data_IF_085016412456
#
_entry.id   IF_085016412456
#
_cell.length_a   1.000
_cell.length_b   1.000
_cell.length_c   1.000
_cell.angle_alpha   90.00
_cell.angle_beta   90.00
_cell.angle_gamma   90.00
#
_symmetry.space_group_name_H-M   'P 1'
#
loop_
_entity.id
_entity.type
_entity.pdbx_description
1 polymer ?
#
# COMPACT_ATOMS: atom_id res chain seq x y z
N UNK A 1 36.64 -2.91 14.71
CA UNK A 1 35.14 -2.82 13.90
C UNK A 1 34.47 -3.60 14.47
N UNK A 2 33.63 -1.91 15.54
CA UNK A 2 33.18 -2.38 16.67
C UNK A 2 31.81 -3.81 16.63
N UNK A 3 31.10 -4.24 17.03
CA UNK A 3 30.54 -5.21 16.88
C UNK A 3 28.66 -4.56 16.91
N UNK A 4 28.90 -3.11 17.26
CA UNK A 4 27.91 -2.24 17.79
C UNK A 4 27.48 -1.19 16.17
N UNK A 5 28.07 -1.07 15.54
CA UNK A 5 28.06 -0.80 14.05
C UNK A 5 27.33 -1.19 13.36
N UNK A 6 27.78 -2.95 13.40
CA UNK A 6 27.31 -4.05 12.74
C UNK A 6 25.59 -3.99 12.94
N UNK A 7 25.54 -4.36 14.35
CA UNK A 7 24.04 -4.60 15.03
C UNK A 7 23.10 -3.17 14.55
N UNK A 8 23.91 -2.25 14.57
CA UNK A 8 22.80 -1.06 14.16
C UNK A 8 22.28 -1.00 12.51
N UNK A 9 23.50 -1.17 11.81
CA UNK A 9 23.09 -1.22 9.99
C UNK A 9 22.32 -2.95 9.75
N UNK A 10 22.11 -3.53 10.22
CA UNK A 10 21.26 -5.03 10.40
C UNK A 10 19.65 -4.15 10.75
N UNK A 11 19.27 -3.56 12.16
CA UNK A 11 18.43 -3.16 12.56
C UNK A 11 18.08 -2.08 11.70
N UNK A 12 18.40 -0.92 10.79
CA UNK A 12 18.67 -0.57 9.77
C UNK A 12 18.31 -0.95 8.34
N UNK A 13 18.68 -1.48 7.90
CA UNK A 13 17.86 -2.89 6.58
C UNK A 13 16.90 -3.65 7.29
N UNK A 14 16.61 -4.40 8.19
CA UNK A 14 15.18 -4.88 8.60
C UNK A 14 14.15 -3.70 8.60
N UNK A 15 14.19 -2.30 9.11
CA UNK A 15 13.43 -1.79 9.28
C UNK A 15 13.30 -1.46 7.77
N UNK A 16 14.04 -0.64 6.82
CA UNK A 16 13.78 -0.09 5.87
C UNK A 16 13.41 -1.35 4.53
N UNK A 17 13.11 -3.09 5.10
CA UNK A 17 12.37 -4.05 4.06
C UNK A 17 11.17 -3.92 4.60
N UNK A 18 10.95 -3.54 6.14
CA UNK A 18 9.67 -3.82 6.57
C UNK A 18 8.93 -2.29 5.88
N UNK A 19 9.49 -1.40 6.00
CA UNK A 19 9.00 -0.51 5.49
C UNK A 19 8.77 0.03 4.06
N UNK A 20 9.98 -0.71 3.15
CA UNK A 20 9.46 -0.89 1.65
C UNK A 20 8.74 -2.04 1.16
N UNK A 21 8.60 -2.36 1.36
CA UNK A 21 8.20 -4.29 1.33
C UNK A 21 7.07 -4.70 1.81
N UNK A 22 7.02 -5.26 3.16
CA UNK A 22 5.82 -5.30 3.57
C UNK A 22 5.03 -4.57 3.81
N UNK A 23 5.11 -3.50 4.06
CA UNK A 23 3.73 -2.48 4.47
C UNK A 23 2.96 -2.15 3.07
N UNK A 24 3.82 -1.68 1.61
CA UNK A 24 2.69 -1.77 0.67
C UNK A 24 2.83 -3.21 0.16
N UNK A 25 2.81 -4.08 0.49
CA UNK A 25 2.13 -5.35 -0.15
C UNK A 25 1.00 -5.83 0.82
N UNK A 26 1.20 -5.26 2.22
CA UNK A 26 -0.16 -5.42 3.18
C UNK A 26 -1.75 -4.24 3.03
N UNK A 27 -1.11 -3.28 2.99
CA UNK A 27 -1.58 -2.29 1.81
C UNK A 27 -2.55 -2.61 0.96
N UNK A 28 -1.67 -3.44 -0.33
CA UNK A 28 -2.20 -3.62 -1.57
C UNK A 28 -3.54 -4.80 -1.07
N UNK A 29 -2.91 -5.72 -0.52
CA UNK A 29 -3.80 -6.67 -0.33
C UNK A 29 -5.22 -6.49 0.60
N UNK A 30 -5.09 -5.57 1.75
CA UNK A 30 -5.88 -4.95 2.38
C UNK A 30 -7.33 -4.49 1.52
N UNK A 31 -6.49 -3.59 0.40
CA UNK A 31 -7.25 -2.30 -0.88
C UNK A 31 -7.89 -3.54 -1.56
N UNK A 32 -7.49 -4.48 -2.28
CA UNK A 32 -8.25 -5.40 -2.68
C UNK A 32 -9.02 -6.29 -2.41
N UNK A 33 -9.09 -6.10 -0.96
CA UNK A 33 -10.48 -7.18 0.08
C UNK A 33 -11.39 -5.78 -0.15
N UNK A 34 -11.03 -4.52 0.41
CA UNK A 34 -12.13 -3.52 0.17
C UNK A 34 -12.37 -3.42 -0.55
N UNK A 35 -12.11 -3.28 -1.99
CA UNK A 35 -12.61 -2.51 -3.56
C UNK A 35 -13.16 -4.43 -4.07
N UNK A 36 -13.14 -5.77 -3.55
CA UNK A 36 -13.86 -6.41 -3.83
C UNK A 36 -15.17 -6.74 -3.09
N UNK A 37 -15.02 -6.11 -1.96
CA UNK A 37 -16.47 -6.02 -1.05
C UNK A 37 -17.43 -5.02 -1.09
N UNK A 38 -17.07 -4.00 -2.53
CA UNK A 38 -17.83 -2.86 -2.76
C UNK A 38 -17.72 -1.64 -2.16
N UNK A 39 -16.93 -1.85 -0.84
CA UNK A 39 -16.99 -0.48 0.15
C UNK A 39 -16.28 0.53 -0.87
N UNK A 40 -17.31 1.55 0.21
CA UNK A 40 -16.79 3.21 0.06
C UNK A 40 -15.67 3.42 0.51
N UNK A 41 -15.25 2.60 1.81
CA UNK A 41 -13.66 2.46 2.49
C UNK A 41 -12.62 1.91 1.13
N UNK A 42 -13.37 1.79 0.24
CA UNK A 42 -11.63 1.29 -0.76
C UNK A 42 -11.24 2.52 -1.59
N UNK A 43 -11.92 3.62 -1.88
CA UNK A 43 -11.37 5.18 -1.82
C UNK A 43 -10.85 5.60 -0.96
N UNK A 44 -11.52 5.53 0.02
CA UNK A 44 -10.44 6.09 1.16
C UNK A 44 -9.21 5.92 1.40
N UNK A 45 -9.16 4.66 1.60
CA UNK A 45 -7.44 3.69 1.96
C UNK A 45 -6.04 4.70 1.01
N UNK A 46 -6.52 4.67 -0.13
CA UNK A 46 -5.69 5.41 -1.23
C UNK A 46 -5.65 7.11 -1.09
N UNK A 47 -6.70 6.98 -0.59
CA UNK A 47 -6.87 8.91 -0.39
C UNK A 47 -6.11 8.66 0.78
N UNK A 48 -5.96 8.32 1.50
CA UNK A 48 -5.27 8.42 3.14
C UNK A 48 -3.70 8.44 2.98
N UNK A 49 -3.56 7.94 2.27
CA UNK A 49 -1.82 7.01 1.69
C UNK A 49 -1.38 8.08 0.92
N UNK A 50 -1.90 8.78 -0.33
CA UNK A 50 -1.45 9.92 -0.94
C UNK A 50 -1.49 11.37 -0.09
N UNK A 51 -2.25 11.35 1.25
CA UNK A 51 -2.17 12.53 2.02
C UNK A 51 -0.55 12.50 2.97
N UNK A 52 -0.53 10.83 3.70
CA UNK A 52 0.54 10.37 3.95
C UNK A 52 1.74 10.48 3.43
N UNK A 53 1.41 10.72 2.33
CA UNK A 53 2.76 10.74 1.01
C UNK A 53 3.66 12.08 0.93
N UNK A 54 3.28 13.24 1.61
CA UNK A 54 3.61 14.38 1.76
C UNK A 54 4.65 15.06 2.65
N UNK A 55 4.67 13.73 3.76
CA UNK A 55 5.81 13.90 5.16
C UNK A 55 6.70 12.34 5.03
N UNK A 56 6.03 11.41 4.05
CA UNK A 56 7.38 10.44 3.91
C UNK A 56 7.47 9.91 2.31
N UNK A 57 7.30 11.20 1.32
CA UNK A 57 7.97 10.96 0.48
C UNK A 57 7.20 10.30 -1.10
N UNK A 58 7.93 10.63 -2.46
CA UNK A 58 7.23 10.12 -3.18
C UNK A 58 7.13 8.86 -3.66
N UNK A 59 7.50 8.09 -2.82
CA UNK A 59 7.55 6.69 -2.84
C UNK A 59 5.59 5.96 -2.55
N UNK A 60 5.33 6.90 -1.59
CA UNK A 60 3.77 6.87 -0.91
C UNK A 60 3.08 7.37 -1.89
N UNK A 61 3.79 7.98 -3.03
CA UNK A 61 2.68 8.34 -4.17
C UNK A 61 2.47 7.65 -4.65
N UNK A 62 3.27 6.92 -5.27
CA UNK A 62 3.38 5.06 -6.20
C UNK A 62 2.69 4.28 -5.24
N UNK A 63 2.72 3.86 -4.08
CA UNK A 63 1.93 3.51 -3.44
C UNK A 63 0.09 3.30 -3.85
N UNK A 64 -0.20 4.78 -3.49
CA UNK A 64 -1.32 5.37 -3.31
C UNK A 64 -1.97 5.27 -4.63
N UNK A 65 -1.20 5.55 -5.94
CA UNK A 65 -1.50 5.24 -7.32
C UNK A 65 -1.84 3.67 -8.16
N UNK A 66 -1.07 2.75 -7.09
CA UNK A 66 -1.43 1.27 -7.43
C UNK A 66 -2.73 0.99 -7.17
N UNK A 67 -2.98 1.42 -5.26
CA UNK A 67 -4.20 1.44 -5.12
C UNK A 67 -5.36 1.34 -5.63
N UNK A 68 -5.80 2.76 -6.00
CA UNK A 68 -6.41 3.45 -6.94
C UNK A 68 -6.80 2.53 -8.05
N UNK A 69 -5.43 2.02 -8.48
CA UNK A 69 -5.54 1.24 -10.13
C UNK A 69 -6.53 0.31 -9.58
N UNK A 70 -6.28 -1.12 -8.24
CA UNK A 70 -6.29 -1.88 -8.11
C UNK A 70 -8.01 -1.86 -7.40
N UNK A 71 -8.45 -0.51 -7.04
CA UNK A 71 -9.57 -0.33 -6.39
C UNK A 71 -10.64 -0.51 -7.88
N UNK A 72 -10.01 0.73 -9.08
CA UNK A 72 -10.87 1.32 -10.59
C UNK A 72 -10.71 -0.41 -11.14
N UNK A 73 -9.94 -1.28 -11.07
CA UNK A 73 -9.70 -2.85 -12.03
C UNK A 73 -10.66 -3.27 -11.31
N UNK A 74 -10.98 -3.32 -9.99
CA UNK A 74 -12.17 -4.42 -9.22
C UNK A 74 -12.91 -4.11 -9.12
N UNK A 75 -13.26 -2.33 -9.06
CA UNK A 75 -14.29 -2.22 -9.33
C UNK A 75 -15.32 -2.15 -10.39
N UNK A 76 -14.75 -2.59 -11.46
CA UNK A 76 -15.25 -2.32 -13.06
C UNK A 76 -15.11 -3.67 -12.99
N UNK A 77 -14.56 -5.19 -12.42
CA UNK A 77 -15.04 -6.41 -13.00
C UNK A 77 -16.32 -6.69 -11.76
N UNK A 78 -16.59 -6.47 -10.71
CA UNK A 78 -17.51 -6.35 -9.92
C UNK A 78 -18.53 -6.02 -10.47
N UNK A 79 -18.80 -5.01 -11.11
CA UNK A 79 -20.14 -3.91 -12.01
C UNK A 79 -20.05 -5.28 -12.76
N UNK A 80 -19.19 -5.77 -13.75
CA UNK A 80 -19.69 -6.43 -14.94
C UNK A 80 -19.55 -7.84 -15.15
N UNK A 81 -19.71 -8.60 -13.79
CA UNK A 81 -20.50 -9.37 -13.32
C UNK A 81 -21.96 -9.44 -12.84
N UNK A 82 -22.21 -8.15 -12.15
CA UNK A 82 -23.54 -8.33 -11.98
C UNK A 82 -24.65 -7.76 -13.32
N UNK A 83 -23.95 -7.32 -14.17
CA UNK A 83 -24.68 -7.31 -15.55
C UNK A 83 -24.54 -8.44 -16.56
N UNK A 84 -24.32 -9.67 -15.94
CA UNK A 84 -24.56 -10.68 -16.89
C UNK A 84 -25.30 -11.74 -16.20
#
# INVERSE_FOLDING_TARGET
MDGNTSSVLFVLVLVSFIHFIIVPIILFFVEYILAKKASKFAIILPTITLFISIFLGAFYILISAIMFLIWYLVKKSVEKNYQK
#
